data_IF_936669612737
#
_entry.id   IF_936669612737
#
_cell.length_a   1.000
_cell.length_b   1.000
_cell.length_c   1.000
_cell.angle_alpha   90.00
_cell.angle_beta   90.00
_cell.angle_gamma   90.00
#
_symmetry.space_group_name_H-M   'P 1'
#
loop_
_entity.id
_entity.type
_entity.pdbx_description
1 polymer ?
#
# COMPACT_ATOMS: atom_id res chain seq x y z
N UNK A 1 -5.06 -33.99 -4.61
CA UNK A 1 -5.91 -32.99 -5.06
C UNK A 1 -6.84 -32.44 -4.01
N UNK A 2 -7.88 -33.29 -3.35
CA UNK A 2 -8.88 -32.61 -2.65
C UNK A 2 -8.70 -31.78 -1.21
N UNK A 3 -7.59 -32.66 -0.78
CA UNK A 3 -6.55 -32.09 0.68
C UNK A 3 -5.87 -30.67 0.23
N UNK A 4 -5.29 -30.69 -0.89
CA UNK A 4 -5.00 -29.57 -0.84
C UNK A 4 -6.04 -28.41 -1.17
N UNK A 5 -6.89 -28.56 -1.34
CA UNK A 5 -8.42 -27.94 -1.55
C UNK A 5 -8.90 -27.01 -0.05
N UNK A 6 -9.09 -28.59 0.94
CA UNK A 6 -9.59 -28.51 1.53
C UNK A 6 -8.32 -27.55 2.87
N UNK A 7 -6.95 -27.77 2.32
CA UNK A 7 -6.26 -26.78 3.24
C UNK A 7 -6.06 -25.35 2.81
N UNK A 8 -6.15 -25.25 1.98
CA UNK A 8 -6.33 -23.73 1.17
C UNK A 8 -8.15 -23.07 1.52
N UNK A 9 -8.70 -23.90 1.79
CA UNK A 9 -10.17 -23.62 2.75
C UNK A 9 -10.14 -22.96 4.30
N UNK A 10 -9.45 -24.12 4.92
CA UNK A 10 -8.77 -23.98 6.23
C UNK A 10 -8.08 -22.60 6.33
N UNK A 11 -6.95 -22.54 5.50
CA UNK A 11 -6.44 -21.87 5.76
C UNK A 11 -7.12 -20.65 5.90
N UNK A 12 -7.73 -20.02 4.39
CA UNK A 12 -8.38 -18.69 4.66
C UNK A 12 -9.65 -18.78 6.06
N UNK A 13 -10.09 -19.71 6.46
CA UNK A 13 -11.08 -20.00 7.21
C UNK A 13 -10.18 -19.76 8.90
N UNK A 14 -9.05 -20.18 9.18
CA UNK A 14 -8.48 -19.95 10.28
C UNK A 14 -7.77 -18.10 10.43
N UNK A 15 -7.47 -17.86 9.13
CA UNK A 15 -6.82 -16.19 8.67
C UNK A 15 -8.30 -15.50 8.79
N UNK A 16 -9.18 -15.82 8.47
CA UNK A 16 -10.32 -14.92 9.10
C UNK A 16 -10.75 -15.30 10.63
N UNK A 17 -10.63 -16.45 11.18
CA UNK A 17 -10.72 -16.61 12.50
C UNK A 17 -9.71 -16.17 13.42
N UNK A 18 -8.49 -15.86 13.16
CA UNK A 18 -7.55 -14.73 13.90
C UNK A 18 -7.83 -13.64 14.03
N UNK A 19 -8.27 -13.03 12.80
CA UNK A 19 -8.46 -11.77 12.70
C UNK A 19 -9.62 -11.52 13.90
N UNK A 20 -10.94 -12.26 13.62
CA UNK A 20 -12.09 -12.20 15.03
C UNK A 20 -11.86 -12.35 16.32
N UNK A 21 -11.09 -13.25 16.09
CA UNK A 21 -10.80 -14.05 17.98
C UNK A 21 -9.45 -12.79 18.72
N UNK A 22 -8.88 -11.84 18.21
CA UNK A 22 -7.94 -11.15 19.21
C UNK A 22 -8.75 -9.66 19.71
N UNK A 23 -10.55 -9.72 19.45
CA UNK A 23 -11.09 -8.63 20.38
C UNK A 23 -11.12 -9.82 21.62
N UNK A 24 -11.34 -10.71 22.22
CA UNK A 24 -11.97 -11.19 23.23
C UNK A 24 -11.05 -12.09 24.20
N UNK A 25 -10.02 -12.49 23.93
CA UNK A 25 -8.76 -13.23 24.76
C UNK A 25 -8.10 -12.83 25.88
N UNK A 26 -7.59 -11.21 25.62
CA UNK A 26 -6.40 -10.23 26.57
C UNK A 26 -7.29 -10.10 27.65
N UNK A 27 -8.16 -10.37 28.27
CA UNK A 27 -8.00 -9.95 29.70
C UNK A 27 -8.33 -10.74 31.07
N UNK A 28 -7.94 -12.12 30.55
CA UNK A 28 -7.58 -13.11 32.05
C UNK A 28 -6.59 -13.64 32.17
N UNK A 29 -5.20 -14.10 31.40
CA UNK A 29 -4.22 -15.00 31.88
C UNK A 29 -2.64 -14.07 32.15
N UNK A 30 -3.16 -13.08 32.61
CA UNK A 30 -1.86 -12.41 32.60
C UNK A 30 -1.09 -12.09 33.97
N UNK A 31 -1.72 -13.00 35.18
CA UNK A 31 -1.34 -13.28 36.05
C UNK A 31 -0.46 -14.30 37.11
N UNK A 32 -0.66 -15.85 35.83
CA UNK A 32 -0.19 -16.89 36.75
C UNK A 32 0.84 -17.40 36.54
N UNK A 33 1.59 -17.01 35.49
CA UNK A 33 2.61 -17.33 34.43
C UNK A 33 4.11 -16.57 35.34
N UNK A 34 4.42 -15.89 36.39
CA UNK A 34 5.02 -15.50 36.66
C UNK A 34 6.20 -16.17 37.77
N UNK A 35 6.37 -17.17 38.06
CA UNK A 35 6.65 -18.07 39.09
C UNK A 35 7.59 -19.27 38.52
N UNK A 36 8.17 -19.36 37.70
CA UNK A 36 9.04 -20.35 37.31
C UNK A 36 10.15 -19.97 36.69
N UNK A 37 11.00 -19.28 37.17
CA UNK A 37 12.55 -19.05 36.38
C UNK A 37 13.08 -20.81 36.55
N UNK A 38 14.12 -20.68 36.10
CA UNK A 38 15.35 -19.84 36.32
C UNK A 38 16.29 -20.86 34.55
N UNK A 39 16.24 -21.82 34.41
CA UNK A 39 17.34 -23.04 33.42
C UNK A 39 17.42 -22.49 32.06
N UNK A 40 16.70 -20.76 31.84
CA UNK A 40 16.64 -21.56 30.25
C UNK A 40 17.18 -19.85 29.69
N UNK A 41 18.21 -18.93 30.70
CA UNK A 41 18.13 -17.59 30.57
C UNK A 41 19.28 -17.27 29.39
N UNK A 42 20.49 -17.95 29.28
CA UNK A 42 21.61 -17.00 28.49
C UNK A 42 21.63 -17.47 27.04
N UNK A 43 21.50 -18.23 26.41
CA UNK A 43 19.91 -18.52 25.43
C UNK A 43 19.53 -17.79 24.71
N UNK A 44 18.48 -17.20 25.51
CA UNK A 44 17.28 -17.08 25.31
C UNK A 44 17.79 -15.20 25.42
N UNK A 45 18.53 -14.74 26.17
CA UNK A 45 19.45 -13.30 26.27
C UNK A 45 20.08 -12.92 25.10
N UNK A 46 20.51 -13.86 24.70
CA UNK A 46 21.66 -13.73 23.35
C UNK A 46 21.27 -13.45 22.01
N UNK A 47 20.12 -14.65 21.89
CA UNK A 47 19.16 -14.64 21.16
C UNK A 47 18.11 -13.56 20.94
N UNK A 48 17.44 -13.08 22.21
CA UNK A 48 16.89 -11.71 22.17
C UNK A 48 17.16 -10.57 21.68
N UNK A 49 18.64 -10.73 22.27
CA UNK A 49 19.87 -9.60 22.17
C UNK A 49 20.09 -9.68 20.23
N UNK A 50 20.25 -10.60 19.72
CA UNK A 50 20.53 -10.90 18.27
C UNK A 50 19.30 -10.77 17.58
N UNK A 51 18.24 -11.27 17.88
CA UNK A 51 16.47 -10.60 17.27
C UNK A 51 16.25 -9.17 17.56
N UNK A 52 16.31 -8.62 19.22
CA UNK A 52 16.29 -7.68 18.79
C UNK A 52 17.19 -6.26 18.15
N UNK A 53 18.46 -6.71 17.76
CA UNK A 53 19.45 -6.04 16.91
C UNK A 53 19.00 -5.94 15.24
N UNK A 54 18.63 -7.54 15.05
CA UNK A 54 18.02 -7.72 13.67
C UNK A 54 16.63 -7.13 13.55
N UNK A 55 16.01 -7.42 14.81
CA UNK A 55 14.33 -6.25 14.60
C UNK A 55 14.93 -4.75 14.52
N UNK A 56 15.49 -3.87 15.29
CA UNK A 56 15.69 -2.54 15.45
C UNK A 56 16.40 -2.15 13.94
N UNK A 57 17.31 -2.40 13.15
CA UNK A 57 17.26 -2.28 11.93
C UNK A 57 16.22 -2.46 11.08
N UNK A 58 15.90 -3.58 10.77
CA UNK A 58 14.36 -3.32 10.29
C UNK A 58 13.61 -3.09 10.27
N UNK A 59 13.62 -3.04 11.85
CA UNK A 59 12.12 -1.41 12.32
C UNK A 59 11.81 -0.40 11.79
N UNK A 60 13.17 0.49 11.87
CA UNK A 60 12.70 2.18 10.88
C UNK A 60 12.48 1.97 9.57
N UNK A 61 13.21 0.70 9.03
CA UNK A 61 13.00 0.66 7.17
C UNK A 61 11.52 0.17 7.33
N UNK A 62 10.61 -1.01 7.98
CA UNK A 62 9.43 -0.92 7.86
C UNK A 62 9.03 -0.05 9.03
N UNK A 63 9.05 0.85 9.35
CA UNK A 63 8.03 1.68 10.18
C UNK A 63 7.82 2.69 8.99
N UNK A 64 9.30 3.03 8.91
CA UNK A 64 9.29 4.43 6.92
C UNK A 64 8.16 3.36 6.06
N UNK A 65 8.50 2.62 6.08
CA UNK A 65 7.48 1.58 4.61
C UNK A 65 5.80 1.99 5.41
N UNK A 66 5.46 2.02 6.63
CA UNK A 66 4.49 1.73 7.38
C UNK A 66 3.83 3.13 7.07
N UNK A 67 4.24 3.99 7.64
CA UNK A 67 4.20 5.11 7.50
C UNK A 67 4.02 5.92 6.12
N UNK A 68 4.84 5.27 5.22
CA UNK A 68 4.65 5.78 3.49
C UNK A 68 3.20 4.62 3.13
N UNK A 69 2.86 3.99 3.74
CA UNK A 69 1.46 3.18 3.69
C UNK A 69 0.02 3.64 3.74
N UNK A 70 0.12 4.52 4.97
CA UNK A 70 -0.70 5.21 5.95
C UNK A 70 -1.56 4.33 6.64
N UNK A 71 -0.53 3.57 7.12
CA UNK A 71 -0.92 2.54 8.57
C UNK A 71 -0.20 3.50 9.76
N UNK A 72 -1.00 4.53 10.12
CA UNK A 72 -0.28 5.63 11.27
C UNK A 72 -0.54 5.13 12.29
N UNK A 73 -0.85 3.34 12.91
CA UNK A 73 -1.01 2.81 14.41
C UNK A 73 0.15 2.53 14.23
N UNK A 74 1.55 3.02 14.91
CA UNK A 74 2.89 2.37 15.69
C UNK A 74 2.62 0.82 16.02
N UNK A 75 1.25 0.63 16.27
CA UNK A 75 1.35 -0.62 17.33
C UNK A 75 1.03 -1.82 16.07
N UNK A 76 0.98 -1.98 14.98
CA UNK A 76 0.57 -2.79 13.56
C UNK A 76 2.23 -3.20 13.12
N UNK A 77 2.63 -2.11 12.86
CA UNK A 77 4.75 -2.28 12.67
C UNK A 77 4.85 -3.45 13.86
N UNK A 78 4.50 -3.56 15.35
CA UNK A 78 5.12 -4.79 15.79
C UNK A 78 4.42 -5.64 15.75
N UNK A 79 3.26 -6.27 15.07
CA UNK A 79 2.48 -7.13 14.88
C UNK A 79 2.86 -7.99 13.52
N UNK A 80 3.34 -7.19 12.78
CA UNK A 80 3.41 -7.99 11.47
C UNK A 80 5.30 -8.48 11.38
N UNK A 81 5.79 -8.52 11.80
CA UNK A 81 6.96 -8.77 11.91
C UNK A 81 6.94 -9.91 12.80
N UNK A 82 6.62 -10.76 13.63
CA UNK A 82 5.80 -11.65 14.44
C UNK A 82 4.99 -12.43 13.58
N UNK A 83 3.83 -11.39 13.05
CA UNK A 83 3.11 -12.43 11.83
C UNK A 83 3.84 -13.42 10.78
N UNK A 84 5.10 -12.63 10.72
CA UNK A 84 5.77 -13.12 9.06
C UNK A 84 6.46 -14.28 9.39
N UNK A 85 6.92 -13.92 10.72
CA UNK A 85 7.99 -15.04 11.42
C UNK A 85 6.97 -16.51 12.02
N UNK A 86 5.91 -15.79 12.19
CA UNK A 86 5.14 -16.61 13.05
C UNK A 86 4.66 -17.99 11.50
N UNK A 87 4.09 -17.57 10.64
CA UNK A 87 3.61 -18.26 9.68
C UNK A 87 4.94 -18.72 8.70
N UNK A 88 5.85 -18.59 8.69
CA UNK A 88 7.15 -19.45 8.71
C UNK A 88 7.39 -20.17 9.43
N UNK A 89 7.21 -19.91 10.80
CA UNK A 89 7.05 -20.95 11.95
C UNK A 89 6.52 -22.09 11.67
N UNK A 90 5.32 -21.91 11.41
CA UNK A 90 3.92 -22.76 11.05
C UNK A 90 4.20 -23.51 9.85
N UNK A 91 4.87 -23.04 8.45
CA UNK A 91 4.93 -23.81 7.57
C UNK A 91 5.68 -24.56 7.75
N UNK A 92 6.93 -24.53 8.32
CA UNK A 92 8.34 -25.23 8.85
C UNK A 92 7.64 -26.12 9.87
N UNK A 93 6.70 -26.01 10.66
CA UNK A 93 6.39 -27.30 11.37
C UNK A 93 5.22 -28.31 11.02
N UNK A 94 4.72 -27.61 10.12
CA UNK A 94 3.77 -28.54 8.99
C UNK A 94 4.49 -29.42 8.21
N UNK A 95 5.58 -28.97 7.46
CA UNK A 95 6.41 -29.56 6.58
C UNK A 95 7.52 -30.88 7.07
N UNK A 96 7.97 -30.16 8.64
CA UNK A 96 8.58 -31.22 9.64
C UNK A 96 7.35 -32.32 9.66
N UNK A 97 6.79 -32.30 10.27
CA UNK A 97 5.77 -32.97 10.55
C UNK A 97 5.33 -34.05 9.65
N UNK A 98 4.79 -33.56 8.22
CA UNK A 98 4.53 -34.17 7.25
C UNK A 98 5.82 -35.67 6.78
N UNK A 99 7.19 -34.97 6.95
CA UNK A 99 8.25 -35.33 6.36
C UNK A 99 8.44 -36.44 7.46
N UNK A 100 8.47 -36.29 9.06
CA UNK A 100 7.95 -37.07 10.03
C UNK A 100 7.75 -38.13 10.29
N UNK A 101 5.93 -38.11 9.41
CA UNK A 101 4.70 -38.79 9.37
C UNK A 101 5.22 -39.52 8.13
N UNK A 102 5.94 -39.33 7.57
CA UNK A 102 5.96 -40.38 6.46
C UNK A 102 5.64 -40.43 5.32
N UNK A 103 4.43 -39.29 5.21
CA UNK A 103 3.57 -39.23 4.23
C UNK A 103 4.53 -38.85 2.93
N UNK A 104 5.39 -37.40 3.19
CA UNK A 104 5.90 -37.26 1.59
C UNK A 104 7.53 -37.30 1.86
N UNK A 105 7.66 -37.57 1.07
CA UNK A 105 9.24 -37.72 0.48
C UNK A 105 9.74 -36.25 0.59
N UNK A 106 11.33 -36.00 1.07
CA UNK A 106 12.11 -34.82 0.88
C UNK A 106 11.60 -34.49 -0.41
N UNK A 107 11.81 -34.60 -1.48
CA UNK A 107 11.21 -34.11 -2.89
C UNK A 107 10.41 -32.99 -2.82
N UNK A 108 9.17 -34.11 -2.48
CA UNK A 108 7.79 -33.51 -2.55
C UNK A 108 7.68 -32.56 -1.34
N UNK A 109 8.34 -32.37 -0.52
CA UNK A 109 8.12 -31.07 0.40
C UNK A 109 8.75 -29.92 -0.07
N UNK A 110 9.87 -30.24 -0.59
CA UNK A 110 10.31 -28.64 -1.24
C UNK A 110 10.52 -27.91 -1.66
N UNK A 111 9.50 -28.35 -2.88
CA UNK A 111 8.34 -27.24 -3.59
C UNK A 111 6.75 -26.36 -3.00
N UNK A 112 6.35 -27.45 -2.26
CA UNK A 112 5.59 -26.32 -1.52
C UNK A 112 6.16 -25.68 -0.38
N UNK A 113 7.13 -25.72 0.13
CA UNK A 113 7.86 -25.49 1.22
C UNK A 113 8.14 -23.41 0.27
N UNK A 114 8.89 -23.88 -0.70
CA UNK A 114 9.71 -22.95 -1.21
C UNK A 114 8.47 -21.69 -1.44
N UNK A 115 7.25 -22.19 -2.37
CA UNK A 115 6.22 -21.65 -3.10
C UNK A 115 5.52 -20.89 -1.98
N UNK A 116 5.47 -21.31 -0.66
CA UNK A 116 5.48 -20.80 0.66
C UNK A 116 5.86 -19.84 1.03
N UNK A 117 7.84 -20.00 1.03
CA UNK A 117 7.84 -18.62 1.32
C UNK A 117 8.33 -17.41 0.35
N UNK A 118 8.31 -18.09 -0.50
CA UNK A 118 8.40 -16.78 -1.47
C UNK A 118 7.28 -16.60 -1.23
N UNK A 119 5.66 -17.34 -1.31
CA UNK A 119 4.44 -16.55 -0.95
C UNK A 119 4.23 -15.18 0.20
N UNK A 120 5.30 -15.68 1.53
CA UNK A 120 4.82 -15.18 2.44
C UNK A 120 6.29 -13.61 2.72
N UNK A 121 7.03 -13.89 1.21
CA UNK A 121 8.07 -12.49 1.77
C UNK A 121 7.32 -11.52 0.46
N UNK A 122 6.59 -12.17 -0.36
CA UNK A 122 6.14 -11.08 -1.67
C UNK A 122 4.99 -10.74 -1.73
N UNK A 123 3.97 -11.91 -1.12
CA UNK A 123 2.22 -11.14 -0.74
C UNK A 123 2.06 -9.69 0.01
N UNK A 124 2.60 -9.90 0.93
CA UNK A 124 2.90 -8.89 2.23
C UNK A 124 3.34 -7.69 1.41
N UNK A 125 4.39 -7.50 1.29
CA UNK A 125 5.25 -6.19 0.38
C UNK A 125 4.57 -6.00 -0.59
N UNK A 126 3.90 -6.64 -1.40
CA UNK A 126 2.73 -6.38 -2.72
C UNK A 126 1.50 -5.16 -2.25
N UNK A 127 0.66 -5.95 -1.30
CA UNK A 127 -0.40 -5.38 -0.28
C UNK A 127 0.05 -4.14 0.43
N UNK A 128 1.34 -4.09 1.19
CA UNK A 128 1.52 -2.72 1.28
C UNK A 128 2.11 -1.44 0.47
N UNK A 129 2.55 -1.98 -0.51
CA UNK A 129 2.81 -1.19 -1.93
C UNK A 129 1.82 -0.96 -2.49
N UNK A 130 0.56 -1.33 -2.51
CA UNK A 130 -0.81 -1.02 -3.05
C UNK A 130 -1.65 -0.71 -2.12
N UNK A 131 -1.10 -0.25 -0.45
CA UNK A 131 -1.87 0.25 0.18
C UNK A 131 -1.04 2.05 0.12
N UNK A 132 0.14 1.87 0.20
CA UNK A 132 1.00 2.94 0.02
C UNK A 132 0.33 3.90 -1.78
N UNK A 133 0.40 3.34 -2.46
CA UNK A 133 -0.18 3.85 -3.57
C UNK A 133 -1.77 4.69 -3.60
N UNK A 134 -2.40 4.00 -2.43
CA UNK A 134 -3.85 3.96 -2.25
C UNK A 134 -3.85 5.49 -1.62
N UNK A 135 -3.19 5.57 -0.53
CA UNK A 135 -2.74 6.40 0.52
C UNK A 135 -2.16 7.79 -0.78
N UNK A 136 -1.24 7.59 -1.16
CA UNK A 136 -0.53 8.78 -2.47
C UNK A 136 -1.31 9.48 -3.03
N UNK A 137 -2.24 7.91 -3.64
CA UNK A 137 -3.69 9.19 -4.80
C UNK A 137 -4.23 10.06 -3.89
N UNK A 138 -5.19 9.58 -2.54
CA UNK A 138 -5.73 10.26 -2.11
C UNK A 138 -5.46 11.58 -1.58
N UNK A 139 -4.04 11.26 -0.95
CA UNK A 139 -3.23 12.84 -0.62
C UNK A 139 -3.10 14.09 -1.54
N UNK A 140 -2.67 12.98 -3.40
CA UNK A 140 -2.67 14.02 -4.43
C UNK A 140 -3.77 14.83 -4.38
N UNK A 141 -4.84 13.98 -4.93
CA UNK A 141 -6.59 14.21 -5.13
C UNK A 141 -6.82 15.09 -4.03
N UNK A 142 -6.34 15.30 -2.64
CA UNK A 142 -7.07 16.24 -2.13
C UNK A 142 -5.83 17.33 -1.74
N UNK A 143 -4.83 17.25 -2.01
CA UNK A 143 -3.81 18.52 -2.09
C UNK A 143 -4.22 20.10 -2.49
N UNK A 144 -4.80 20.25 -4.05
CA UNK A 144 -5.01 21.51 -3.89
C UNK A 144 -5.96 21.94 -3.52
N UNK A 145 -7.18 21.17 -2.62
CA UNK A 145 -8.32 22.03 -1.84
C UNK A 145 -7.50 22.29 -0.21
N UNK A 146 -6.31 21.52 0.13
CA UNK A 146 -5.03 21.85 0.91
C UNK A 146 -4.82 23.53 0.41
N UNK A 147 -3.88 23.64 -0.41
CA UNK A 147 -3.31 24.57 -1.05
C UNK A 147 -4.34 25.92 -0.97
N UNK A 148 -4.95 25.85 -1.75
CA UNK A 148 -6.62 26.61 -1.66
C UNK A 148 -6.74 27.13 -0.09
N UNK A 149 -7.24 26.54 0.94
CA UNK A 149 -7.14 26.80 1.68
C UNK A 149 -6.13 27.58 3.00
N UNK A 150 -4.79 27.09 2.55
CA UNK A 150 -3.61 27.73 2.73
C UNK A 150 -3.51 29.08 2.34
N UNK A 151 -3.83 28.95 0.97
CA UNK A 151 -3.71 30.55 -0.53
C UNK A 151 -4.34 31.54 1.07
N UNK A 152 -5.73 31.00 1.71
CA UNK A 152 -7.07 31.89 2.25
C UNK A 152 -6.04 31.85 3.26
N UNK A 153 -5.77 31.61 3.89
CA UNK A 153 -4.65 31.91 5.49
C UNK A 153 -3.89 32.59 5.43
N UNK A 154 -2.98 32.52 4.64
CA UNK A 154 -1.93 33.69 4.42
C UNK A 154 -2.19 34.83 3.41
N UNK A 155 -3.60 35.21 2.62
CA UNK A 155 -4.28 36.18 2.16
C UNK A 155 -4.94 36.70 3.70
N UNK A 156 -5.12 36.35 4.73
CA UNK A 156 -5.87 37.02 5.58
C UNK A 156 -4.99 37.21 6.70
N UNK A 157 -3.30 37.05 6.72
CA UNK A 157 -2.18 37.52 7.23
C UNK A 157 -1.89 36.47 8.40
N UNK A 158 -1.78 35.43 8.21
CA UNK A 158 -1.38 34.29 8.87
C UNK A 158 0.10 33.79 8.34
N UNK A 159 0.93 33.54 9.19
CA UNK A 159 1.95 32.67 8.89
C UNK A 159 1.67 31.34 8.37
N UNK A 160 3.10 30.63 7.25
CA UNK A 160 2.44 30.24 6.99
C UNK A 160 2.66 28.71 7.51
N UNK A 161 3.46 28.52 8.70
CA UNK A 161 3.83 27.93 9.99
C UNK A 161 2.20 27.55 10.70
N UNK A 162 1.40 28.77 10.90
CA UNK A 162 0.36 28.93 11.71
C UNK A 162 -0.66 28.39 10.60
N UNK A 163 -0.79 28.77 9.61
CA UNK A 163 -1.55 28.02 8.20
C UNK A 163 -1.80 26.49 8.42
N UNK A 164 -0.63 26.43 8.65
CA UNK A 164 -0.12 24.63 8.54
C UNK A 164 -0.45 24.10 9.78
N UNK A 165 -0.18 24.41 10.93
CA UNK A 165 -1.03 23.66 12.01
C UNK A 165 -2.64 24.05 12.22
N UNK A 166 -3.30 25.30 11.13
CA UNK A 166 -4.28 25.19 11.80
C UNK A 166 -5.06 24.30 10.96
N UNK A 167 -4.87 24.17 9.56
CA UNK A 167 -5.21 23.07 8.52
C UNK A 167 -5.06 21.49 9.14
N UNK A 168 -4.02 21.50 9.45
CA UNK A 168 -3.83 19.95 10.20
C UNK A 168 -4.85 19.50 11.15
N UNK A 169 -5.60 20.23 11.72
CA UNK A 169 -6.60 20.34 12.29
C UNK A 169 -8.23 20.32 11.64
N UNK A 170 -8.42 20.91 10.66
CA UNK A 170 -9.67 21.41 10.12
C UNK A 170 -9.47 20.20 8.81
N UNK A 171 -8.43 19.43 8.20
CA UNK A 171 -8.34 18.31 7.48
C UNK A 171 -8.82 17.20 7.83
N UNK A 172 -9.03 17.00 9.49
CA UNK A 172 -9.30 15.58 9.94
C UNK A 172 -10.85 15.22 9.43
N UNK A 173 -11.88 16.11 9.20
CA UNK A 173 -13.10 15.79 8.72
C UNK A 173 -12.84 15.69 7.23
N UNK A 174 -12.10 15.93 6.56
CA UNK A 174 -12.07 15.80 4.67
C UNK A 174 -11.61 14.47 4.49
N UNK A 175 -9.95 14.46 4.89
CA UNK A 175 -9.25 13.60 4.48
C UNK A 175 -8.06 13.18 5.86
N UNK A 176 -8.04 11.68 6.29
CA UNK A 176 -7.73 11.33 7.68
C UNK A 176 -5.78 11.26 7.57
N UNK A 177 -5.77 10.48 5.64
CA UNK A 177 -4.45 10.17 5.73
C UNK A 177 -3.46 11.96 5.55
N UNK A 178 -4.55 12.85 4.86
CA UNK A 178 -3.79 14.24 4.30
C UNK A 178 -3.60 14.85 5.70
N UNK A 179 -4.74 14.95 6.55
CA UNK A 179 -4.54 15.40 7.78
C UNK A 179 -3.16 15.53 8.96
N UNK A 180 -3.68 13.67 8.94
CA UNK A 180 -2.40 13.53 9.58
C UNK A 180 -0.68 13.78 9.10
N UNK A 181 -0.31 13.58 7.69
CA UNK A 181 0.43 13.88 6.85
C UNK A 181 1.19 15.77 7.38
N UNK A 182 0.13 16.67 7.16
CA UNK A 182 -0.14 17.49 7.47
C UNK A 182 0.24 18.12 9.48
N UNK A 183 -0.27 17.19 10.06
CA UNK A 183 0.01 17.56 11.66
C UNK A 183 1.15 16.93 11.76
N UNK A 184 1.58 16.28 11.25
CA UNK A 184 3.04 15.78 11.31
C UNK A 184 4.53 16.71 10.38
N UNK A 185 4.20 17.33 9.62
CA UNK A 185 4.71 18.29 9.14
C UNK A 185 4.62 19.41 9.90
N UNK A 186 3.37 19.86 10.80
CA UNK A 186 3.14 21.10 11.28
C UNK A 186 3.66 21.06 12.92
N UNK A 187 3.97 19.69 13.68
CA UNK A 187 4.76 19.66 14.45
C UNK A 187 6.42 19.53 14.20
N UNK A 188 6.93 19.05 13.03
CA UNK A 188 8.06 19.12 12.61
C UNK A 188 8.52 20.91 12.34
N UNK A 189 7.70 21.55 11.53
CA UNK A 189 8.15 22.58 11.27
C UNK A 189 8.87 23.63 12.89
N UNK A 190 7.71 23.20 13.26
CA UNK A 190 8.05 23.94 15.05
C UNK A 190 9.34 23.83 15.76
N UNK A 191 9.37 22.40 15.26
CA UNK A 191 10.98 21.94 15.56
C UNK A 191 12.04 21.94 14.73
N UNK A 192 12.10 22.18 13.80
CA UNK A 192 13.40 21.79 12.74
C UNK A 192 13.23 22.91 11.42
N UNK A 193 12.21 23.76 11.98
CA UNK A 193 11.98 24.79 10.77
C UNK A 193 11.00 24.63 9.96
N UNK A 194 10.20 25.67 8.90
CA UNK A 194 9.42 25.20 7.86
C UNK A 194 10.19 24.49 6.46
N UNK A 195 10.98 24.73 6.42
CA UNK A 195 11.65 24.56 5.05
C UNK A 195 12.02 22.83 5.42
N UNK A 196 12.96 22.54 6.35
CA UNK A 196 13.29 20.95 6.78
C UNK A 196 12.48 20.35 6.91
N UNK A 197 11.09 21.18 6.97
CA UNK A 197 9.85 19.92 8.00
C UNK A 197 8.92 19.57 6.07
N UNK A 198 9.33 20.57 5.50
CA UNK A 198 8.63 20.24 4.37
C UNK A 198 8.97 19.98 3.20
N UNK A 199 10.78 19.65 3.17
CA UNK A 199 11.52 18.67 2.39
C UNK A 199 11.09 16.84 3.08
N UNK A 200 10.87 16.86 4.58
CA UNK A 200 10.94 15.78 4.90
C UNK A 200 8.96 15.01 4.04
N UNK A 201 8.22 16.20 4.11
CA UNK A 201 6.80 16.18 3.80
C UNK A 201 7.22 15.57 2.30
N UNK A 202 7.93 15.98 1.53
CA UNK A 202 7.99 15.48 0.21
C UNK A 202 8.82 14.23 -0.04
N UNK A 203 9.73 13.94 1.04
CA UNK A 203 10.20 12.15 0.76
C UNK A 203 9.37 11.29 1.75
N UNK A 204 8.54 11.87 2.46
CA UNK A 204 7.33 11.06 3.10
C UNK A 204 6.43 10.76 2.37
N UNK A 205 5.42 11.72 1.40
CA UNK A 205 4.93 11.55 0.56
C UNK A 205 5.37 11.64 -0.99
N UNK A 206 5.56 10.44 -1.48
CA UNK A 206 6.26 11.03 -2.87
C UNK A 206 5.80 10.72 -4.24
N UNK A 207 4.49 11.87 -4.10
CA UNK A 207 4.13 12.17 -5.19
C UNK A 207 4.20 13.50 -5.85
N UNK A 208 3.84 13.95 -7.39
CA UNK A 208 4.31 14.81 -8.43
C UNK A 208 3.93 16.09 -7.55
N UNK A 209 2.85 16.11 -7.53
CA UNK A 209 1.82 17.20 -6.87
C UNK A 209 3.01 17.77 -5.42
N UNK A 210 2.65 17.04 -4.16
CA UNK A 210 3.42 17.03 -3.21
C UNK A 210 5.39 17.94 -3.53
N UNK A 211 5.80 16.96 -4.14
CA UNK A 211 7.05 17.44 -4.34
C UNK A 211 6.81 19.10 -5.43
N UNK A 212 6.12 18.88 -6.25
CA UNK A 212 5.72 20.64 -6.93
C UNK A 212 5.27 21.46 -6.08
N UNK A 213 4.44 21.42 -4.89
CA UNK A 213 4.09 21.89 -3.97
C UNK A 213 5.40 22.56 -2.62
N UNK A 214 5.92 21.47 -2.16
CA UNK A 214 7.52 21.93 -1.37
C UNK A 214 8.02 22.93 -2.33
N UNK A 215 8.66 22.37 -3.68
CA UNK A 215 9.49 22.96 -3.91
C UNK A 215 9.15 24.38 -4.75
N UNK A 216 8.00 24.52 -5.33
CA UNK A 216 7.29 26.15 -4.82
C UNK A 216 7.15 26.83 -3.74
N UNK A 217 6.74 26.25 -2.40
CA UNK A 217 6.87 27.00 -1.27
C UNK A 217 8.10 27.44 -0.85
N UNK A 218 9.10 26.21 -0.77
CA UNK A 218 10.27 27.13 -0.64
C UNK A 218 11.17 27.85 -1.30
N UNK A 219 10.50 27.77 -2.79
CA UNK A 219 11.39 28.63 -3.46
C UNK A 219 10.73 30.37 -2.71
N UNK A 220 9.48 30.33 -2.94
CA UNK A 220 8.61 31.67 -2.22
C UNK A 220 8.99 31.93 -1.07
N UNK A 221 9.60 31.38 -0.16
CA UNK A 221 10.02 31.74 0.90
C UNK A 221 11.29 32.50 0.64
N UNK A 222 12.19 32.38 -0.20
CA UNK A 222 13.74 32.60 -0.31
C UNK A 222 13.19 33.57 -1.19
N UNK A 223 12.20 33.80 -1.86
CA UNK A 223 12.81 35.50 -3.04
C UNK A 223 11.25 36.39 -2.54
N UNK A 224 10.83 36.25 -1.68
CA UNK A 224 9.68 36.99 -1.16
C UNK A 224 8.68 37.39 -1.78
N UNK A 225 8.22 36.81 -2.79
CA UNK A 225 6.72 36.83 -3.99
C UNK A 225 5.78 36.88 -3.22
N UNK A 226 4.95 37.16 -3.55
CA UNK A 226 3.54 37.09 -2.73
C UNK A 226 3.12 35.86 -2.85
N UNK A 227 2.98 34.79 -1.91
CA UNK A 227 2.99 33.54 -1.34
C UNK A 227 1.25 33.33 -2.20
N UNK A 228 0.42 34.15 -1.54
CA UNK A 228 -0.78 33.96 -2.17
C UNK A 228 -0.89 33.16 -3.54
N UNK A 229 -0.26 34.27 -4.22
CA UNK A 229 -0.60 34.38 -6.00
C UNK A 229 0.18 33.10 -6.05
N UNK A 230 0.99 32.66 -5.76
CA UNK A 230 1.71 31.11 -6.19
C UNK A 230 0.78 30.17 -5.63
N UNK A 231 0.72 30.29 -4.66
CA UNK A 231 -0.58 29.02 -4.29
C UNK A 231 -1.80 29.09 -4.58
N UNK A 232 -2.16 29.74 -5.39
CA UNK A 232 -3.30 30.24 -6.15
C UNK A 232 -3.06 29.39 -7.35
N UNK A 233 -2.11 29.43 -8.03
CA UNK A 233 -1.91 29.45 -9.48
C UNK A 233 -1.18 27.50 -9.44
N UNK A 234 -0.53 27.03 -8.12
CA UNK A 234 -0.16 26.13 -8.35
C UNK A 234 -1.14 24.80 -7.91
N UNK A 235 -2.46 25.54 -6.61
CA UNK A 235 -3.32 24.74 -7.11
C UNK A 235 -4.03 24.63 -8.70
N UNK A 236 -4.21 25.52 -8.99
CA UNK A 236 -5.11 25.63 -10.45
C UNK A 236 -4.24 24.75 -11.66
N UNK A 237 -2.93 24.74 -11.57
CA UNK A 237 -1.91 23.70 -12.18
C UNK A 237 -2.48 22.42 -11.96
N UNK A 238 -2.09 22.31 -10.65
CA UNK A 238 -2.20 20.82 -9.86
C UNK A 238 -3.56 20.12 -10.64
N UNK A 239 -4.78 21.01 -10.28
CA UNK A 239 -6.21 20.58 -11.03
C UNK A 239 -6.14 20.40 -12.51
N UNK A 240 -5.54 21.50 -12.94
CA UNK A 240 -5.92 21.21 -14.89
C UNK A 240 -4.34 19.79 -15.41
N UNK A 241 -3.86 19.71 -14.26
CA UNK A 241 -2.78 18.13 -14.43
C UNK A 241 -3.74 17.19 -14.29
N UNK A 242 -4.82 16.91 -13.42
CA UNK A 242 -5.59 15.99 -12.68
C UNK A 242 -6.50 15.76 -13.57
N UNK A 243 -7.14 16.81 -13.98
CA UNK A 243 -8.23 16.67 -15.47
C UNK A 243 -7.92 16.04 -16.90
N UNK A 244 -6.45 16.80 -17.34
CA UNK A 244 -5.81 15.94 -17.99
C UNK A 244 -5.18 14.52 -18.05
N UNK A 245 -5.22 14.03 -16.43
CA UNK A 245 -4.77 12.71 -16.43
C UNK A 245 -6.33 11.74 -16.65
N UNK A 246 -7.22 12.69 -16.32
CA UNK A 246 -8.69 12.30 -16.47
C UNK A 246 -9.16 12.10 -17.82
N UNK A 247 -8.72 12.94 -18.79
CA UNK A 247 -8.88 12.94 -20.31
C UNK A 247 -8.50 11.63 -20.69
N UNK A 248 -6.90 11.57 -20.34
CA UNK A 248 -6.56 10.23 -21.10
C UNK A 248 -6.48 8.86 -20.54
N UNK A 249 -7.19 9.40 -19.40
CA UNK A 249 -8.09 7.89 -19.08
C UNK A 249 -9.17 7.35 -20.25
N UNK A 250 -10.28 8.92 -20.04
CA UNK A 250 -11.19 8.35 -20.92
C UNK A 250 -10.89 8.45 -22.44
N UNK A 251 -9.96 8.83 -22.67
CA UNK A 251 -9.69 8.94 -24.39
C UNK A 251 -9.41 7.53 -24.70
N UNK A 252 -8.66 6.58 -23.09
CA UNK A 252 -7.84 5.09 -23.59
C UNK A 252 -9.33 4.67 -23.23
N UNK A 253 -10.51 4.12 -22.78
CA UNK A 253 -11.56 3.99 -22.16
C UNK A 253 -12.41 4.01 -23.70
N UNK A 254 -12.23 5.06 -23.85
CA UNK A 254 -13.17 5.24 -25.40
C UNK A 254 -12.23 4.67 -26.82
N UNK A 255 -10.60 4.02 -26.84
CA UNK A 255 -10.36 3.00 -28.28
C UNK A 255 -10.89 1.47 -27.61
N UNK A 256 -11.10 1.77 -26.37
CA UNK A 256 -11.50 -0.02 -25.93
C UNK A 256 -12.43 -0.33 -26.18
N UNK A 257 -13.81 0.27 -26.27
CA UNK A 257 -14.86 0.68 -26.65
C UNK A 257 -15.22 -0.18 -28.25
N UNK A 258 -14.37 0.38 -29.04
CA UNK A 258 -13.90 -0.59 -30.53
C UNK A 258 -13.66 -1.97 -30.94
N UNK A 259 -12.61 -2.09 -29.57
CA UNK A 259 -12.41 -3.44 -30.20
C UNK A 259 -13.91 -4.58 -29.68
N UNK A 260 -14.36 -4.60 -28.94
CA UNK A 260 -15.84 -5.48 -28.88
C UNK A 260 -16.88 -5.16 -29.98
N UNK A 261 -17.08 -4.08 -30.57
CA UNK A 261 -17.55 -4.11 -31.74
C UNK A 261 -17.07 -4.38 -33.18
N UNK A 262 -15.51 -4.22 -33.31
CA UNK A 262 -14.83 -4.81 -34.50
C UNK A 262 -14.85 -6.65 -34.21
N UNK A 263 -15.29 -7.18 -33.18
CA UNK A 263 -14.92 -8.40 -33.11
C UNK A 263 -16.53 -9.09 -33.11
N UNK A 264 -17.63 -8.29 -33.01
CA UNK A 264 -19.32 -8.43 -32.71
C UNK A 264 -19.86 -8.37 -34.44
N UNK A 265 -19.05 -6.85 -34.95
CA UNK A 265 -19.98 -6.90 -36.12
C UNK A 265 -18.94 -7.27 -37.04
N UNK A 266 -17.41 -7.04 -37.43
CA UNK A 266 -16.95 -7.23 -38.26
C UNK A 266 -16.74 -9.05 -38.57
N UNK A 267 -16.60 -9.57 -37.26
CA UNK A 267 -16.46 -11.32 -37.82
C UNK A 267 -17.12 -12.11 -38.31
N UNK A 268 -18.75 -11.97 -38.28
CA UNK A 268 -19.74 -11.89 -38.61
C UNK A 268 -20.10 -11.66 -39.86
N UNK A 269 -19.17 -10.54 -40.25
CA UNK A 269 -19.88 -10.35 -41.72
C UNK A 269 -18.74 -11.04 -42.50
N UNK A 270 -17.69 -11.28 -41.99
CA UNK A 270 -16.48 -11.75 -42.78
C UNK A 270 -16.88 -13.57 -42.98
N UNK A 271 -17.43 -14.13 -41.91
CA UNK A 271 -17.74 -15.32 -42.10
C UNK A 271 -19.03 -15.70 -43.00
N UNK A 272 -19.83 -14.31 -42.90
CA UNK A 272 -21.32 -14.68 -43.65
C UNK A 272 -20.43 -14.56 -45.36
N UNK A 273 -19.26 -13.59 -45.66
CA UNK A 273 -19.22 -13.54 -47.38
C UNK A 273 -18.24 -14.62 -47.49
N UNK A 274 -17.87 -15.60 -46.50
CA UNK A 274 -16.82 -16.34 -47.29
C UNK A 274 -17.48 -17.69 -46.74
N UNK A 275 -18.69 -18.01 -45.87
CA UNK A 275 -19.48 -18.98 -46.28
C UNK A 275 -19.66 -19.57 -47.80
N UNK A 276 -20.25 -19.08 -48.89
CA UNK A 276 -20.74 -19.74 -49.74
C UNK A 276 -19.55 -19.70 -50.64
N UNK A 277 -18.77 -18.82 -50.61
CA UNK A 277 -17.43 -19.31 -51.12
C UNK A 277 -16.56 -20.63 -50.88
N UNK A 278 -16.35 -20.81 -49.66
CA UNK A 278 -16.15 -22.37 -48.75
C UNK A 278 -16.52 -23.17 -49.71
N UNK A 279 -18.31 -23.27 -49.19
CA UNK A 279 -18.85 -23.84 -49.70
C UNK A 279 -18.99 -24.64 -51.44
N UNK A 280 -19.07 -23.21 -52.25
CA UNK A 280 -19.03 -23.76 -53.73
C UNK A 280 -17.77 -24.59 -53.89
N UNK A 281 -16.40 -24.32 -53.38
CA UNK A 281 -15.24 -25.06 -53.68
C UNK A 281 -15.24 -26.42 -52.61
N UNK A 282 -15.77 -26.37 -51.99
CA UNK A 282 -16.27 -27.85 -51.65
C UNK A 282 -17.16 -28.99 -51.84
N UNK A 283 -18.25 -28.50 -52.64
CA UNK A 283 -19.19 -29.05 -53.53
C UNK A 283 -18.36 -29.07 -54.91
N UNK A 284 -17.49 -28.01 -55.46
CA UNK A 284 -16.61 -28.77 -56.57
C UNK A 284 -15.56 -29.97 -56.54
N UNK A 285 -15.05 -29.78 -55.60
CA UNK A 285 -14.08 -30.41 -55.48
C UNK A 285 -14.20 -32.29 -55.00
N UNK A 286 -15.47 -32.55 -54.55
CA UNK A 286 -15.74 -33.52 -53.92
C UNK A 286 -16.44 -34.68 -55.13
N UNK A 287 -16.20 -34.36 -56.50
CA UNK A 287 -16.53 -35.75 -57.17
C UNK A 287 -14.61 -35.39 -58.18
N UNK A 288 -14.31 -36.62 -57.73
CA UNK A 288 -12.98 -36.50 -58.38
C UNK A 288 -12.93 -38.20 -57.89
#
# INVERSE_FOLDING_TARGET
MLISLIMLLIGVGAFSWLQSSHKAKQRKRMHHLLQSEETESDARKNFRKAMNKISAENKKEFESKLEQAGVYNKGLAIYYLPAKFSVIGITTVICGFQVLAGNWQLNDAILPFLGVMIAVIIVPDFVLAAKKKTVERNVSRELPYLIDLMAVCVQTGMTLESALAYLADEMQGFDKHLAYHIHKTAERARLTGLETALTEFAVRINTQEVRSFTFTLLQSLQHGSSIYQVLITLSKDIREVQMLETEEKIGQLSAKMSIPLILFIMIPIVILIIAPGVMRVAQSGGIG
#
